data_IF_180358474656
#
_entry.id   IF_180358474656
#
_cell.length_a   1.000
_cell.length_b   1.000
_cell.length_c   1.000
_cell.angle_alpha   90.00
_cell.angle_beta   90.00
_cell.angle_gamma   90.00
#
_symmetry.space_group_name_H-M   'P 1'
#
loop_
_entity.id
_entity.type
_entity.pdbx_description
1 polymer ?
#
# COMPACT_ATOMS: atom_id res chain seq x y z
N UNK A 1 -13.68 -35.26 -7.04
CA UNK A 1 -12.54 -34.31 -6.44
C UNK A 1 -11.74 -33.51 -6.74
N UNK A 2 -11.88 -32.67 -7.00
CA UNK A 2 -10.95 -31.31 -7.50
C UNK A 2 -10.53 -29.99 -6.20
N UNK A 3 -9.37 -30.54 -5.58
CA UNK A 3 -9.34 -29.89 -4.28
C UNK A 3 -9.07 -28.08 -4.72
N UNK A 4 -9.69 -27.28 -4.70
CA UNK A 4 -9.77 -25.39 -4.90
C UNK A 4 -8.07 -25.91 -3.73
N UNK A 5 -7.48 -25.00 -4.10
CA UNK A 5 -6.13 -24.46 -3.04
C UNK A 5 -6.72 -23.19 -2.17
N UNK A 6 -6.62 -23.25 -0.95
CA UNK A 6 -7.25 -22.30 -0.60
C UNK A 6 -5.90 -20.95 -0.93
N UNK A 7 -6.78 -19.64 -0.94
CA UNK A 7 -5.98 -18.43 -1.23
C UNK A 7 -4.84 -18.75 0.43
N UNK A 8 -3.79 -18.73 -0.11
CA UNK A 8 -2.46 -18.44 0.59
C UNK A 8 -2.41 -16.65 1.04
N UNK A 9 -3.42 -16.35 2.33
CA UNK A 9 -3.20 -15.36 3.16
C UNK A 9 -2.11 -14.63 3.64
N UNK A 10 -0.92 -14.61 2.80
CA UNK A 10 0.26 -14.03 3.02
C UNK A 10 0.41 -12.29 2.98
N UNK A 11 0.86 -12.11 4.32
CA UNK A 11 1.45 -10.81 4.02
C UNK A 11 2.23 -10.09 3.24
N UNK A 12 1.79 -9.34 2.17
CA UNK A 12 3.15 -8.66 1.13
C UNK A 12 4.81 -8.68 1.89
N UNK A 13 5.49 -9.34 1.44
CA UNK A 13 6.95 -9.12 2.20
C UNK A 13 7.39 -7.99 2.13
N UNK A 14 7.33 -7.28 0.98
CA UNK A 14 7.08 -5.38 0.82
C UNK A 14 6.57 -4.81 1.37
N UNK A 15 6.81 -4.06 2.34
CA UNK A 15 5.65 -3.24 2.97
C UNK A 15 6.21 -1.72 2.67
N UNK A 16 5.14 -0.69 2.02
CA UNK A 16 5.32 0.67 1.69
C UNK A 16 4.38 1.33 2.28
N UNK A 17 5.40 2.34 3.15
CA UNK A 17 4.97 3.05 3.88
C UNK A 17 5.23 5.14 3.85
N UNK A 18 4.52 5.76 3.82
CA UNK A 18 4.85 7.06 4.28
C UNK A 18 5.25 7.73 5.50
N UNK A 19 6.15 8.23 5.56
CA UNK A 19 6.98 9.04 6.42
C UNK A 19 7.22 10.30 6.52
N UNK A 20 7.21 11.46 7.96
CA UNK A 20 7.11 12.65 7.61
C UNK A 20 8.46 13.10 8.43
N UNK A 21 9.32 12.15 8.57
CA UNK A 21 10.86 12.42 8.47
C UNK A 21 11.70 11.35 8.19
N UNK A 22 13.49 11.60 8.70
CA UNK A 22 14.22 10.40 8.29
C UNK A 22 14.18 9.57 9.16
N UNK A 23 13.44 7.90 8.43
CA UNK A 23 13.81 7.07 9.60
C UNK A 23 15.30 6.63 9.88
N UNK A 24 15.80 6.40 10.89
CA UNK A 24 16.33 6.27 11.75
C UNK A 24 17.24 4.98 10.91
N UNK A 25 18.04 4.28 10.27
CA UNK A 25 18.92 3.49 9.93
C UNK A 25 18.08 2.65 8.18
N UNK A 26 17.36 3.76 8.10
CA UNK A 26 16.50 3.29 6.04
C UNK A 26 17.61 3.57 5.38
N UNK A 27 18.09 2.79 4.18
CA UNK A 27 18.85 2.83 3.36
C UNK A 27 18.15 3.73 2.36
N UNK A 28 18.96 5.05 2.11
CA UNK A 28 18.09 6.22 1.61
C UNK A 28 18.47 5.62 -0.07
N UNK A 29 17.52 5.37 -0.97
CA UNK A 29 17.30 4.90 -2.51
C UNK A 29 17.69 6.20 -3.44
N UNK A 30 17.80 7.53 -2.77
CA UNK A 30 17.95 8.82 -3.94
C UNK A 30 19.34 9.11 -3.15
N UNK A 31 20.09 9.79 -4.42
CA UNK A 31 20.82 10.75 -4.07
C UNK A 31 20.68 12.38 -4.62
N UNK A 32 21.09 13.24 -4.30
CA UNK A 32 21.11 14.39 -5.00
C UNK A 32 19.50 15.31 -5.34
N UNK A 33 18.60 14.67 -4.61
CA UNK A 33 16.69 14.56 -5.43
C UNK A 33 17.07 13.83 -6.59
N UNK A 34 17.88 13.32 -6.71
CA UNK A 34 17.14 11.71 -8.11
C UNK A 34 16.96 10.42 -7.08
N UNK A 35 15.73 9.81 -7.78
CA UNK A 35 15.99 8.50 -7.71
C UNK A 35 15.59 7.40 -9.36
N UNK A 36 17.08 6.61 -9.60
CA UNK A 36 17.26 6.30 -10.57
C UNK A 36 18.23 4.60 -10.12
N UNK A 37 18.27 4.45 -11.17
CA UNK A 37 19.22 3.20 -10.85
C UNK A 37 20.67 2.92 -10.79
N UNK A 38 21.48 4.67 -10.69
CA UNK A 38 22.72 4.59 -10.27
C UNK A 38 22.50 4.19 -9.23
N UNK A 39 21.06 5.58 -9.00
CA UNK A 39 21.15 6.23 -7.09
C UNK A 39 20.97 4.81 -6.38
N UNK A 40 20.67 3.86 -6.48
CA UNK A 40 19.67 2.70 -6.01
C UNK A 40 21.02 2.15 -6.01
N UNK A 41 21.54 1.74 -6.76
CA UNK A 41 22.90 0.83 -6.93
C UNK A 41 23.94 1.32 -6.53
N UNK A 42 24.29 2.53 -5.64
CA UNK A 42 25.34 2.86 -4.87
C UNK A 42 24.96 2.56 -3.40
N UNK A 43 23.37 3.06 -3.48
CA UNK A 43 22.87 2.99 -1.94
C UNK A 43 22.98 1.65 -1.62
N UNK A 44 22.70 0.62 -2.16
CA UNK A 44 22.66 -0.95 -1.60
C UNK A 44 24.29 -1.38 -1.69
N UNK A 45 25.10 -0.69 -2.64
CA UNK A 45 26.31 -1.24 -2.62
C UNK A 45 26.91 -0.93 -1.44
N UNK A 46 26.77 0.36 -0.84
CA UNK A 46 27.18 1.06 0.30
C UNK A 46 26.71 0.75 1.66
N UNK A 47 25.10 0.40 1.39
CA UNK A 47 24.85 -0.48 2.61
C UNK A 47 24.71 -1.43 2.82
N UNK A 48 25.20 -2.52 1.87
CA UNK A 48 25.17 -4.17 2.06
C UNK A 48 27.05 -4.69 1.90
N UNK A 49 27.40 -3.30 1.98
CA UNK A 49 29.10 -3.57 1.80
C UNK A 49 29.25 -4.82 0.64
N UNK A 50 28.98 -4.23 -0.48
CA UNK A 50 29.10 -5.18 -1.46
C UNK A 50 30.90 -5.29 -2.22
N UNK A 51 31.36 -6.05 -3.05
CA UNK A 51 32.66 -6.28 -3.05
C UNK A 51 32.84 -5.06 -4.38
N UNK A 52 34.48 -4.33 -4.10
CA UNK A 52 35.05 -3.32 -5.17
C UNK A 52 34.52 -4.16 -6.74
N UNK A 53 34.54 -5.48 -6.75
CA UNK A 53 34.02 -5.84 -8.46
C UNK A 53 32.70 -6.08 -8.56
N UNK A 54 31.66 -5.18 -7.54
CA UNK A 54 30.40 -5.61 -8.15
C UNK A 54 29.96 -4.94 -9.33
N UNK A 55 29.17 -5.70 -9.89
CA UNK A 55 28.63 -5.41 -11.33
C UNK A 55 27.95 -4.69 -12.27
N UNK A 56 27.25 -3.27 -10.82
CA UNK A 56 26.45 -2.30 -11.21
C UNK A 56 25.15 -2.33 -12.02
N UNK A 57 25.02 -3.79 -11.51
CA UNK A 57 23.84 -4.58 -12.54
C UNK A 57 22.47 -5.14 -11.09
N UNK A 58 21.23 -5.33 -11.99
CA UNK A 58 20.48 -6.03 -10.97
C UNK A 58 20.12 -6.92 -10.53
N UNK A 59 20.84 -8.07 -11.70
CA UNK A 59 21.38 -9.13 -11.35
C UNK A 59 22.68 -9.43 -10.25
N UNK A 60 23.74 -9.23 -10.38
CA UNK A 60 24.73 -8.93 -9.39
C UNK A 60 24.03 -8.21 -8.18
N UNK A 61 23.52 -7.43 -8.32
CA UNK A 61 22.80 -6.70 -6.37
C UNK A 61 21.99 -8.18 -6.21
N UNK A 62 20.79 -8.55 -6.94
CA UNK A 62 20.03 -9.74 -6.33
C UNK A 62 21.27 -10.80 -5.78
N UNK A 63 21.75 -11.43 -6.97
CA UNK A 63 22.73 -12.21 -6.21
C UNK A 63 23.89 -11.85 -4.75
N UNK A 64 24.20 -10.38 -4.57
CA UNK A 64 24.88 -10.39 -3.48
C UNK A 64 23.99 -10.44 -2.27
N UNK A 65 22.66 -9.68 -2.20
CA UNK A 65 21.72 -9.68 -1.48
C UNK A 65 21.39 -10.83 -1.14
N UNK A 66 21.09 -12.12 -1.89
CA UNK A 66 20.45 -13.51 -1.55
C UNK A 66 22.08 -13.90 -0.31
N UNK A 67 23.10 -14.10 -0.84
CA UNK A 67 24.47 -14.17 -0.14
C UNK A 67 24.19 -13.59 1.00
N UNK A 68 24.22 -12.45 1.26
CA UNK A 68 24.23 -11.72 2.61
C UNK A 68 22.71 -12.28 2.89
N UNK A 69 21.71 -12.86 2.75
CA UNK A 69 20.54 -13.34 3.15
C UNK A 69 21.56 -14.82 4.07
N UNK A 70 22.16 -15.81 3.54
CA UNK A 70 22.12 -16.93 3.80
C UNK A 70 23.15 -16.87 5.37
N UNK A 71 24.10 -15.66 5.29
CA UNK A 71 24.67 -15.81 6.47
C UNK A 71 23.91 -15.35 7.76
N UNK A 72 22.66 -14.62 7.82
CA UNK A 72 21.72 -14.53 8.61
C UNK A 72 21.09 -15.84 9.52
N UNK A 73 21.11 -15.64 11.26
CA UNK A 73 20.46 -16.36 11.50
C UNK A 73 19.17 -16.40 12.32
N UNK A 74 18.31 -14.96 12.10
CA UNK A 74 17.62 -14.95 12.67
C UNK A 74 16.62 -13.62 11.79
N UNK A 75 15.36 -13.34 12.61
CA UNK A 75 14.49 -12.91 11.36
C UNK A 75 15.20 -11.13 11.05
N UNK A 76 15.25 -10.70 9.71
CA UNK A 76 15.46 -9.79 9.13
C UNK A 76 15.01 -8.61 8.58
N UNK A 77 15.34 -7.30 9.21
CA UNK A 77 14.60 -6.47 8.68
C UNK A 77 15.42 -5.01 7.70
N UNK A 78 14.88 -4.91 6.56
CA UNK A 78 15.62 -4.21 5.58
C UNK A 78 14.57 -3.41 5.34
N UNK A 79 15.09 -2.10 5.85
CA UNK A 79 14.61 -0.35 5.34
C UNK A 79 15.06 0.26 4.77
N UNK A 80 14.40 0.82 3.92
CA UNK A 80 14.59 2.07 2.79
C UNK A 80 13.79 3.15 2.84
N UNK A 81 14.38 4.41 2.04
CA UNK A 81 13.61 5.61 2.43
C UNK A 81 13.60 6.12 0.92
N UNK A 82 12.93 7.09 0.61
CA UNK A 82 13.13 8.23 -0.64
C UNK A 82 12.31 9.12 -0.12
N UNK A 83 12.78 10.48 -0.27
CA UNK A 83 12.12 11.93 -0.50
C UNK A 83 10.77 11.74 -1.46
N UNK A 84 9.73 11.95 -1.03
CA UNK A 84 8.37 12.23 -2.18
C UNK A 84 8.46 13.28 -3.11
N UNK A 85 9.69 14.34 -3.05
CA UNK A 85 10.31 15.32 -3.80
C UNK A 85 11.11 14.88 -5.07
N UNK A 86 11.83 13.90 -4.48
CA UNK A 86 13.03 13.22 -5.92
C UNK A 86 12.11 13.23 -7.23
N UNK A 87 13.49 13.50 -8.08
CA UNK A 87 13.11 12.95 -9.25
C UNK A 87 12.93 11.09 -9.65
N UNK A 88 11.82 11.02 -9.35
CA UNK A 88 11.77 9.53 -9.44
C UNK A 88 11.62 8.78 -11.18
N UNK A 89 12.57 8.12 -11.46
CA UNK A 89 12.64 6.95 -12.19
C UNK A 89 11.70 6.15 -12.05
N UNK A 90 10.58 6.08 -12.39
CA UNK A 90 9.37 4.77 -12.15
C UNK A 90 9.77 3.79 -12.88
N UNK A 91 10.65 3.31 -13.92
CA UNK A 91 10.92 2.02 -14.35
C UNK A 91 12.29 1.64 -13.53
N UNK A 92 13.21 2.42 -12.94
CA UNK A 92 14.45 1.83 -12.07
C UNK A 92 13.32 1.40 -10.62
N UNK A 93 12.42 2.32 -10.51
CA UNK A 93 11.88 2.07 -8.78
C UNK A 93 11.06 0.40 -9.12
N UNK A 94 10.46 0.45 -10.18
CA UNK A 94 9.59 -0.81 -10.36
C UNK A 94 10.91 -1.89 -10.66
N UNK A 95 11.93 -1.93 -11.03
CA UNK A 95 12.66 -3.10 -11.44
C UNK A 95 13.04 -3.37 -10.15
N UNK A 96 13.60 -2.25 -9.43
CA UNK A 96 14.16 -2.16 -7.72
C UNK A 96 12.83 -3.01 -6.88
N UNK A 97 11.80 -2.60 -7.11
CA UNK A 97 10.91 -3.45 -6.21
C UNK A 97 10.64 -5.39 -6.57
N UNK A 98 10.81 -5.26 -7.99
CA UNK A 98 10.93 -6.71 -8.33
C UNK A 98 11.98 -7.28 -7.99
N UNK A 99 12.97 -6.48 -7.66
CA UNK A 99 14.30 -7.38 -7.18
C UNK A 99 13.82 -7.63 -5.70
N UNK A 100 13.40 -6.90 -5.12
CA UNK A 100 13.23 -6.45 -3.75
C UNK A 100 12.08 -8.25 -3.22
N UNK A 101 11.55 -8.37 -3.86
CA UNK A 101 10.26 -9.17 -4.10
C UNK A 101 11.25 -10.50 -4.27
N UNK A 102 12.26 -10.60 -5.29
CA UNK A 102 12.80 -12.24 -5.31
C UNK A 102 13.25 -11.79 -4.45
N UNK A 103 13.93 -11.24 -3.56
CA UNK A 103 14.76 -11.68 -2.47
C UNK A 103 13.99 -12.14 -1.23
N UNK A 104 12.94 -11.46 -0.96
CA UNK A 104 11.70 -11.63 0.01
C UNK A 104 11.32 -13.25 -0.71
N UNK A 105 10.65 -13.61 -1.48
CA UNK A 105 10.64 -15.21 -1.87
C UNK A 105 11.78 -15.98 -1.82
N UNK A 106 12.94 -15.64 -1.95
CA UNK A 106 14.18 -16.65 -1.43
C UNK A 106 14.62 -16.68 -0.12
N UNK A 107 14.22 -15.69 0.40
CA UNK A 107 14.58 -15.73 1.95
C UNK A 107 13.57 -16.30 2.57
N UNK A 108 12.32 -16.72 1.94
CA UNK A 108 11.26 -17.93 2.57
C UNK A 108 12.19 -19.48 2.09
N UNK A 109 12.17 -19.74 0.92
CA UNK A 109 12.78 -20.66 0.00
C UNK A 109 13.85 -21.14 1.16
N UNK A 110 14.76 -20.47 1.70
CA UNK A 110 15.69 -20.90 2.93
C UNK A 110 15.38 -20.90 4.62
N UNK A 111 14.28 -20.11 4.50
CA UNK A 111 13.72 -20.33 5.96
C UNK A 111 14.22 -19.25 6.79
N UNK A 112 14.68 -17.88 6.26
CA UNK A 112 14.51 -16.49 6.74
C UNK A 112 13.44 -15.53 6.54
N UNK A 113 13.39 -15.40 7.96
CA UNK A 113 12.11 -14.66 7.87
C UNK A 113 12.45 -12.93 7.82
N UNK A 114 12.42 -12.58 6.35
CA UNK A 114 13.16 -11.17 5.64
C UNK A 114 11.81 -10.54 5.47
N UNK A 115 11.81 -9.12 6.34
CA UNK A 115 10.75 -7.96 6.21
C UNK A 115 11.63 -6.94 5.01
N UNK A 116 10.84 -6.44 4.10
CA UNK A 116 11.40 -5.19 3.41
C UNK A 116 10.44 -3.98 3.42
N UNK A 117 10.65 -2.97 4.28
CA UNK A 117 9.72 -1.99 4.60
C UNK A 117 10.68 -0.72 3.23
N UNK A 118 9.67 0.06 2.46
CA UNK A 118 9.62 1.00 1.90
C UNK A 118 8.86 2.34 2.55
N UNK A 119 9.87 3.48 2.49
CA UNK A 119 9.21 4.71 3.41
C UNK A 119 9.29 5.72 2.30
N UNK A 120 8.70 6.19 1.83
CA UNK A 120 8.42 7.48 1.24
C UNK A 120 8.59 8.64 2.13
N UNK A 121 9.67 9.74 2.10
CA UNK A 121 9.80 10.63 2.71
C UNK A 121 9.15 11.82 2.35
N UNK A 122 7.52 12.27 3.26
CA UNK A 122 6.86 13.39 2.83
C UNK A 122 8.03 14.47 3.38
N UNK A 123 7.18 15.82 2.10
CA UNK A 123 8.17 17.38 2.87
C UNK A 123 7.41 17.44 3.94
N UNK A 124 8.55 17.93 5.30
CA UNK A 124 7.34 19.24 5.86
C UNK A 124 6.67 20.33 5.56
N UNK A 125 6.50 20.76 4.72
CA UNK A 125 5.83 21.22 3.67
C UNK A 125 4.91 21.41 3.16
N UNK A 126 4.85 19.89 2.54
CA UNK A 126 4.11 19.25 1.89
C UNK A 126 2.76 18.74 2.87
N UNK A 127 3.05 18.26 4.31
CA UNK A 127 1.83 18.38 4.94
C UNK A 127 1.44 20.03 5.33
N UNK A 128 0.45 19.98 5.29
CA UNK A 128 0.38 21.47 6.09
C UNK A 128 0.42 21.65 7.31
N UNK A 129 0.44 22.42 8.20
CA UNK A 129 0.08 22.51 9.67
C UNK A 129 -0.62 21.88 10.20
N UNK A 130 -1.32 21.60 9.31
CA UNK A 130 -2.82 21.39 9.80
C UNK A 130 -3.22 20.13 9.07
N UNK A 131 -2.37 19.01 8.89
CA UNK A 131 -2.73 18.12 8.44
C UNK A 131 -3.10 16.61 9.52
N UNK A 132 -3.86 16.24 9.61
CA UNK A 132 -4.88 14.86 10.12
C UNK A 132 -4.20 14.27 9.68
N UNK A 133 -3.38 13.16 10.67
CA UNK A 133 -3.10 11.78 10.34
C UNK A 133 -4.61 10.50 10.98
N UNK A 134 -4.81 9.78 9.46
CA UNK A 134 -5.58 9.00 10.76
C UNK A 134 -5.02 7.16 10.26
N UNK A 135 -5.26 6.52 11.42
CA UNK A 135 -4.59 4.89 11.61
C UNK A 135 -5.49 3.72 10.92
N UNK A 136 -5.21 2.95 10.31
CA UNK A 136 -5.70 1.58 10.94
C UNK A 136 -4.96 0.61 11.40
N UNK A 137 -4.93 0.20 12.82
CA UNK A 137 -4.22 -0.77 13.73
C UNK A 137 -3.07 -0.46 13.54
N UNK A 138 -2.51 0.66 14.17
CA UNK A 138 -0.97 0.84 13.93
C UNK A 138 -0.15 0.75 13.44
N UNK A 139 -0.48 0.02 11.69
CA UNK A 139 0.36 -0.72 10.59
C UNK A 139 0.26 0.50 9.23
N UNK A 140 -1.07 0.99 9.61
CA UNK A 140 -1.42 1.57 8.36
C UNK A 140 -1.76 3.26 8.30
N UNK A 141 -1.01 4.36 7.83
CA UNK A 141 -1.05 4.96 7.47
C UNK A 141 -1.56 6.13 5.90
N UNK A 142 -2.36 6.89 6.33
CA UNK A 142 -3.22 7.17 5.43
C UNK A 142 -2.65 8.64 5.15
N UNK A 143 -2.33 9.22 4.27
CA UNK A 143 -1.87 10.73 3.66
C UNK A 143 -2.74 11.49 3.14
N UNK A 144 -3.81 12.28 3.71
CA UNK A 144 -4.59 12.97 2.34
C UNK A 144 -3.85 13.97 1.83
N UNK A 145 -3.63 14.28 0.83
CA UNK A 145 -2.68 15.38 -0.07
C UNK A 145 -4.09 16.27 -0.97
N UNK A 146 -3.51 17.37 -0.78
CA UNK A 146 -4.07 18.52 -2.06
C UNK A 146 -5.49 19.34 -1.11
N UNK A 147 -6.54 18.93 -2.05
CA UNK A 147 -7.85 20.12 -1.11
C UNK A 147 -8.13 18.93 -0.87
N UNK A 148 -8.07 18.11 -0.43
CA UNK A 148 -8.50 16.94 0.79
C UNK A 148 -8.88 17.48 1.93
N UNK A 149 -7.48 17.91 2.92
CA UNK A 149 -7.44 18.38 3.88
C UNK A 149 -8.10 19.91 3.99
N UNK A 150 -8.00 20.77 3.35
CA UNK A 150 -9.03 22.21 2.78
C UNK A 150 -10.32 21.95 2.85
N UNK A 151 -11.02 20.35 2.14
CA UNK A 151 -11.63 20.37 2.01
C UNK A 151 -12.58 19.95 3.16
N UNK A 152 -12.01 19.16 4.21
CA UNK A 152 -12.37 18.46 5.20
C UNK A 152 -12.29 20.14 6.15
N UNK A 153 -11.34 20.82 6.28
CA UNK A 153 -11.93 22.01 7.22
C UNK A 153 -12.68 23.14 6.52
N UNK A 154 -13.02 23.59 5.31
CA UNK A 154 -13.98 23.82 4.66
C UNK A 154 -15.27 23.55 5.10
N UNK A 155 -15.34 22.11 4.94
CA UNK A 155 -16.74 21.34 4.84
C UNK A 155 -17.20 21.13 6.22
N UNK A 156 -16.18 21.45 7.18
CA UNK A 156 -16.79 21.34 8.90
C UNK A 156 -16.30 19.28 8.89
N UNK A 157 -15.74 18.52 8.41
CA UNK A 157 -16.28 17.13 8.69
C UNK A 157 -16.31 16.73 9.67
N UNK A 158 -17.01 16.40 10.30
CA UNK A 158 -16.77 15.21 11.82
C UNK A 158 -15.78 13.82 11.81
N UNK A 159 -15.43 13.58 12.77
CA UNK A 159 -15.13 12.47 12.93
C UNK A 159 -15.78 11.00 11.94
N UNK A 160 -17.22 10.96 12.18
CA UNK A 160 -17.64 9.95 11.12
C UNK A 160 -17.57 9.97 10.01
N UNK A 161 -17.23 11.49 9.35
CA UNK A 161 -17.35 11.67 7.33
C UNK A 161 -15.95 11.02 7.29
N UNK A 162 -15.07 11.37 7.78
CA UNK A 162 -13.22 11.31 7.95
C UNK A 162 -13.09 9.58 8.03
N UNK A 163 -13.90 8.94 8.89
CA UNK A 163 -14.37 7.71 9.34
C UNK A 163 -15.35 6.90 7.99
N UNK A 164 -15.76 7.62 6.94
CA UNK A 164 -16.46 7.26 5.82
C UNK A 164 -14.70 7.17 4.82
N UNK A 165 -14.52 8.16 4.17
CA UNK A 165 -13.59 8.67 3.75
C UNK A 165 -12.35 7.42 3.38
N UNK A 166 -11.51 6.60 4.61
CA UNK A 166 -10.22 6.26 4.78
C UNK A 166 -10.92 5.09 4.60
N UNK A 167 -12.27 4.39 4.45
CA UNK A 167 -12.65 3.55 4.75
C UNK A 167 -12.75 2.86 3.05
N UNK A 168 -13.12 4.11 2.27
CA UNK A 168 -13.22 3.87 1.12
C UNK A 168 -11.71 3.55 0.28
N UNK A 169 -11.26 4.54 0.72
CA UNK A 169 -9.42 4.58 0.26
C UNK A 169 -9.03 3.58 0.12
N UNK A 170 -8.93 2.59 1.64
CA UNK A 170 -8.47 1.76 2.04
C UNK A 170 -9.21 0.47 1.09
N UNK A 171 -10.49 -0.06 1.30
CA UNK A 171 -11.31 -0.97 0.40
C UNK A 171 -10.78 -0.75 -1.17
N UNK A 172 -10.41 0.60 -1.42
CA UNK A 172 -10.12 0.59 -2.68
C UNK A 172 -8.69 0.16 -3.26
N UNK A 173 -8.16 0.51 -2.05
CA UNK A 173 -6.29 0.27 -2.29
C UNK A 173 -6.30 -1.97 -2.54
N UNK A 174 -7.17 -2.01 -1.43
CA UNK A 174 -7.49 -3.52 -1.39
C UNK A 174 -7.73 -4.18 -2.71
N UNK A 175 -9.27 -3.71 -3.44
CA UNK A 175 -9.77 -3.74 -4.19
C UNK A 175 -8.33 -4.43 -5.71
N UNK A 176 -7.75 -2.78 -5.66
CA UNK A 176 -6.60 -2.17 -6.43
C UNK A 176 -5.06 -3.52 -6.92
N UNK A 177 -5.20 -3.97 -5.23
CA UNK A 177 -3.81 -4.70 -5.25
C UNK A 177 -4.36 -6.37 -5.33
N UNK A 178 -5.37 -7.09 -5.38
CA UNK A 178 -6.24 -7.96 -6.23
C UNK A 178 -6.19 -7.79 -7.15
N UNK A 179 -5.34 -6.31 -8.21
CA UNK A 179 -6.07 -6.27 -9.69
C UNK A 179 -7.46 -6.20 -10.52
N UNK A 180 -8.60 -5.96 -9.14
CA UNK A 180 -9.70 -6.01 -9.43
C UNK A 180 -10.51 -4.95 -9.97
N UNK A 181 -9.31 -3.94 -10.47
CA UNK A 181 -9.72 -2.05 -10.73
C UNK A 181 -8.69 -2.38 -11.73
N UNK A 182 -8.72 -2.57 -13.28
CA UNK A 182 -8.10 -2.13 -14.26
C UNK A 182 -7.37 -1.17 -14.51
N UNK A 183 -5.83 -0.29 -15.07
CA UNK A 183 -5.18 0.63 -15.51
C UNK A 183 -6.53 1.50 -16.39
N UNK A 184 -6.69 2.66 -16.27
CA UNK A 184 -7.80 3.42 -17.32
C UNK A 184 -9.13 3.16 -17.06
N UNK A 185 -9.60 2.39 -15.89
CA UNK A 185 -10.89 2.62 -14.98
C UNK A 185 -11.06 2.50 -13.55
N UNK A 186 -10.16 3.20 -12.93
CA UNK A 186 -10.24 4.01 -11.57
C UNK A 186 -11.30 4.12 -11.41
N UNK A 187 -11.90 5.43 -11.71
CA UNK A 187 -13.01 6.20 -11.53
C UNK A 187 -14.36 5.43 -11.12
N UNK A 188 -14.60 4.33 -12.08
CA UNK A 188 -15.63 3.44 -12.32
C UNK A 188 -15.65 2.43 -11.35
N UNK A 189 -14.43 2.17 -11.09
CA UNK A 189 -14.00 1.18 -9.96
C UNK A 189 -13.99 1.76 -8.32
N UNK A 190 -13.57 2.85 -8.47
CA UNK A 190 -13.85 3.68 -7.18
C UNK A 190 -15.28 4.25 -7.04
N UNK A 191 -16.01 4.50 -7.47
CA UNK A 191 -17.67 4.61 -7.98
C UNK A 191 -18.65 3.67 -6.82
N UNK A 192 -17.62 2.16 -7.57
CA UNK A 192 -18.36 1.06 -7.64
C UNK A 192 -18.07 0.29 -6.09
N UNK A 193 -16.61 0.91 -5.36
CA UNK A 193 -16.51 0.63 -4.07
C UNK A 193 -17.50 2.27 -3.19
N UNK A 194 -17.47 3.01 -3.46
CA UNK A 194 -18.15 4.42 -2.96
C UNK A 194 -19.71 3.71 -2.42
N UNK A 195 -20.12 3.09 -3.82
CA UNK A 195 -22.02 2.76 -3.65
C UNK A 195 -22.04 1.92 -2.69
N UNK A 196 -20.87 0.67 -2.91
CA UNK A 196 -20.88 -0.33 -1.54
C UNK A 196 -20.92 0.13 -0.26
N UNK A 197 -19.85 0.62 -0.37
CA UNK A 197 -19.66 1.47 1.38
C UNK A 197 -20.73 2.21 1.86
N UNK A 198 -21.24 2.85 0.92
CA UNK A 198 -22.40 3.69 1.27
C UNK A 198 -23.68 3.13 1.70
N UNK A 199 -24.31 1.98 0.96
CA UNK A 199 -25.23 1.32 1.02
C UNK A 199 -24.99 0.01 2.72
N UNK A 200 -23.91 -0.03 2.83
CA UNK A 200 -23.07 -0.54 4.07
C UNK A 200 -23.14 0.23 5.10
N UNK A 201 -22.72 1.14 4.85
CA UNK A 201 -22.96 2.14 6.17
C UNK A 201 -24.37 2.38 6.28
N UNK A 202 -25.26 2.72 5.46
CA UNK A 202 -26.88 2.88 5.54
C UNK A 202 -27.49 2.04 7.07
N UNK A 203 -27.51 0.63 6.14
CA UNK A 203 -27.62 -0.71 6.63
C UNK A 203 -27.45 -0.81 8.06
N UNK A 204 -25.76 -0.34 8.32
CA UNK A 204 -25.41 -0.53 9.74
C UNK A 204 -26.02 0.59 10.61
N UNK A 205 -26.63 1.77 9.86
CA UNK A 205 -26.98 3.21 10.52
C UNK A 205 -27.96 3.00 10.88
N UNK A 206 -29.15 1.51 10.03
CA UNK A 206 -30.70 1.39 10.58
C UNK A 206 -30.71 0.15 11.55
N UNK A 207 -29.28 -0.08 11.98
CA UNK A 207 -29.36 -1.57 13.03
C UNK A 207 -29.78 -2.87 12.28
N UNK A 208 -29.48 -2.83 10.88
CA UNK A 208 -29.17 -4.26 9.56
C UNK A 208 -27.69 -4.73 10.06
N UNK A 209 -27.84 -5.88 9.73
CA UNK A 209 -26.13 -6.32 9.54
C UNK A 209 -25.74 -6.10 7.95
N UNK A 210 -24.57 -6.56 7.91
CA UNK A 210 -23.82 -6.36 6.52
C UNK A 210 -24.51 -7.94 5.67
N UNK A 211 -25.49 -9.19 6.63
CA UNK A 211 -25.47 -10.15 5.86
C UNK A 211 -27.24 -9.58 5.36
N UNK A 212 -27.92 -8.75 5.65
CA UNK A 212 -28.68 -8.27 4.95
C UNK A 212 -28.80 -7.32 3.47
N UNK A 213 -27.61 -6.85 3.22
CA UNK A 213 -27.02 -6.02 2.42
C UNK A 213 -27.34 -6.41 0.81
N UNK A 214 -28.25 -6.40 0.31
CA UNK A 214 -28.68 -6.66 -1.31
C UNK A 214 -27.10 -6.22 -2.60
N UNK A 215 -26.29 -6.71 -2.52
CA UNK A 215 -25.42 -7.12 -3.27
C UNK A 215 -25.32 -6.35 -5.28
N UNK A 216 -27.14 -7.39 -5.41
CA UNK A 216 -27.20 -7.32 -6.45
C UNK A 216 -27.91 -5.49 -7.20
N UNK A 217 -27.73 -4.34 -6.15
CA UNK A 217 -28.11 -3.15 -6.54
C UNK A 217 -27.08 -2.23 -6.51
N UNK A 218 -25.33 -2.46 -6.21
CA UNK A 218 -24.56 -1.55 -6.47
C UNK A 218 -24.22 -1.93 -7.51
N UNK A 219 -23.65 -0.55 -8.45
CA UNK A 219 -23.66 0.03 -9.45
C UNK A 219 -24.71 0.02 -10.74
N UNK A 220 -26.08 -0.42 -9.92
CA UNK A 220 -27.26 0.12 -10.82
C UNK A 220 -27.34 1.28 -11.08
N UNK A 221 -27.20 1.22 -12.31
CA UNK A 221 -27.45 2.87 -13.15
C UNK A 221 -26.19 3.48 -13.60
N UNK A 222 -25.34 2.74 -13.31
CA UNK A 222 -23.70 3.11 -13.83
C UNK A 222 -23.42 3.06 -15.43
N UNK A 223 -22.60 3.82 -15.62
CA UNK A 223 -22.27 3.49 -17.04
C UNK A 223 -21.45 2.01 -17.11
N UNK A 224 -20.69 2.17 -16.02
CA UNK A 224 -19.51 0.59 -16.19
C UNK A 224 -20.38 0.12 -14.75
N UNK A 225 -21.15 -0.96 -14.86
CA UNK A 225 -21.73 -1.63 -13.42
C UNK A 225 -20.98 -2.46 -12.50
N UNK A 226 -21.21 -3.42 -11.83
CA UNK A 226 -20.60 -4.63 -10.90
C UNK A 226 -19.90 -5.35 -12.46
N UNK A 227 -21.15 -5.94 -13.32
CA UNK A 227 -20.69 -6.66 -14.13
C UNK A 227 -19.23 -6.61 -15.37
N UNK A 228 -19.34 -5.34 -15.28
CA UNK A 228 -18.00 -4.80 -15.71
C UNK A 228 -16.43 -4.73 -14.94
N UNK A 229 -16.76 -5.56 -14.05
CA UNK A 229 -15.86 -5.79 -12.71
C UNK A 229 -15.91 -6.87 -12.17
N UNK A 230 -15.41 -8.38 -12.70
CA UNK A 230 -15.78 -9.72 -12.22
C UNK A 230 -14.77 -9.54 -10.74
N UNK A 231 -15.73 -10.01 -9.73
CA UNK A 231 -15.34 -10.08 -8.49
C UNK A 231 -15.32 -9.10 -7.27
N UNK A 232 -15.32 -7.85 -7.98
CA UNK A 232 -14.46 -6.59 -7.39
C UNK A 232 -15.87 -6.07 -5.90
N UNK A 233 -17.38 -6.42 -6.27
CA UNK A 233 -17.72 -6.27 -5.11
C UNK A 233 -18.15 -7.12 -3.95
N UNK A 234 -17.80 -8.71 -4.30
CA UNK A 234 -17.91 -9.88 -3.83
C UNK A 234 -16.46 -9.84 -2.52
N UNK A 235 -15.31 -9.01 -3.48
CA UNK A 235 -14.36 -9.11 -2.72
C UNK A 235 -14.33 -8.10 -1.77
N UNK A 236 -14.63 -6.74 -2.46
CA UNK A 236 -14.68 -5.88 -1.44
C UNK A 236 -16.01 -5.73 -0.13
N UNK A 237 -17.09 -6.50 -0.70
CA UNK A 237 -18.29 -7.06 0.79
C UNK A 237 -17.34 -8.14 1.76
N UNK A 238 -16.23 -9.12 1.51
CA UNK A 238 -15.50 -9.52 2.32
C UNK A 238 -14.92 -8.87 3.31
N UNK A 239 -13.95 -7.75 2.86
CA UNK A 239 -13.68 -7.24 3.52
C UNK A 239 -13.87 -6.29 4.40
N UNK A 240 -15.29 -5.66 4.03
CA UNK A 240 -16.12 -5.69 4.88
C UNK A 240 -16.97 -6.24 6.16
N UNK A 241 -17.11 -7.30 5.36
CA UNK A 241 -17.41 -8.50 6.66
C UNK A 241 -16.54 -9.00 7.82
N UNK A 242 -15.10 -8.78 7.06
CA UNK A 242 -14.19 -9.33 8.19
C UNK A 242 -13.85 -7.66 9.13
N UNK A 243 -13.79 -6.70 8.84
CA UNK A 243 -13.39 -5.68 9.26
C UNK A 243 -14.02 -4.47 9.70
N UNK A 244 -15.57 -4.67 9.11
CA UNK A 244 -16.25 -3.28 9.32
C UNK A 244 -16.64 -2.04 8.02
N UNK A 245 -17.64 -1.48 8.77
CA UNK A 245 -17.23 -0.13 8.02
C UNK A 245 -16.46 0.90 8.73
N UNK A 246 -16.92 0.90 10.07
CA UNK A 246 -15.68 1.93 10.55
C UNK A 246 -14.20 1.40 10.97
N UNK A 247 -13.56 1.58 9.88
CA UNK A 247 -12.28 0.73 9.95
C UNK A 247 -10.99 1.87 11.07
N UNK A 248 -11.27 2.96 11.54
CA UNK A 248 -10.40 3.51 12.35
C UNK A 248 -10.96 4.37 13.42
N UNK A 249 -9.96 4.65 14.12
CA UNK A 249 -9.90 5.87 15.41
C UNK A 249 -9.14 6.95 14.76
N UNK A 250 -9.64 8.28 15.35
CA UNK A 250 -9.05 9.50 14.70
C UNK A 250 -8.10 9.61 16.08
N UNK A 251 -6.34 9.70 15.84
CA UNK A 251 -5.96 10.07 17.34
C UNK A 251 -5.52 11.80 17.29
N UNK A 252 -6.03 12.49 17.81
CA UNK A 252 -5.78 13.96 18.44
C UNK A 252 -4.23 13.90 18.35
#
# INVERSE_FOLDING_TARGET
MSGMGAPTDKPASVLWLDTTGPTPGAVALEADGRLDKQTIMHSLAAAFEFPDYFGWNWDAARDLLMDQLEQQKGPVLWQFSYAADAEINRADLAEWASLMNAVCEYAESVGVPLRVVVQQRLQPSSLSRDAKLAYVDDTLRFHFRGNFTRTIEEHGFGEEEINGWVSLAWLYQQCREQGLIPQGREDAGFALIEDLHCAASVDIALGLGLDELDLSEIGVGYDEGSESFPGLVDYAFSVLEQHGTALWRLVS
#
